data_IF_041426319208
#
_entry.id   IF_041426319208
#
_cell.length_a   1.000
_cell.length_b   1.000
_cell.length_c   1.000
_cell.angle_alpha   90.00
_cell.angle_beta   90.00
_cell.angle_gamma   90.00
#
_symmetry.space_group_name_H-M   'P 1'
#
loop_
_entity.id
_entity.type
_entity.pdbx_description
1 polymer ?
#
# COMPACT_ATOMS: atom_id res chain seq x y z
N UNK A 1 9.19 -28.71 -4.93
CA UNK A 1 9.59 -27.24 -4.25
C UNK A 1 8.88 -26.44 -5.50
N UNK A 2 8.12 -25.29 -5.23
CA UNK A 2 7.77 -24.40 -6.01
C UNK A 2 9.14 -23.82 -6.78
N UNK A 3 9.24 -23.33 -7.68
CA UNK A 3 10.32 -22.64 -8.85
C UNK A 3 10.33 -20.95 -7.95
N UNK A 4 11.88 -20.95 -8.05
CA UNK A 4 11.99 -19.24 -7.32
C UNK A 4 13.17 -19.05 -8.13
N UNK A 5 11.89 -17.44 -8.89
CA UNK A 5 13.13 -17.44 -9.93
C UNK A 5 13.64 -15.61 -9.37
N UNK A 6 14.83 -15.19 -10.08
CA UNK A 6 15.84 -13.92 -8.91
C UNK A 6 15.22 -13.04 -9.43
N UNK A 7 14.20 -11.88 -9.28
CA UNK A 7 13.58 -10.73 -9.74
C UNK A 7 13.91 -9.39 -8.88
N UNK A 8 14.18 -8.35 -9.40
CA UNK A 8 13.70 -6.92 -9.16
C UNK A 8 12.45 -6.71 -8.61
N UNK A 9 12.23 -5.96 -7.02
CA UNK A 9 11.31 -6.10 -6.79
C UNK A 9 9.51 -5.29 -7.87
N UNK A 10 10.28 -3.89 -8.90
CA UNK A 10 9.45 -3.49 -9.95
C UNK A 10 8.99 -4.77 -10.68
N UNK A 11 9.83 -5.72 -11.12
CA UNK A 11 9.48 -6.61 -12.11
C UNK A 11 8.69 -7.76 -11.61
N UNK A 12 8.62 -7.98 -9.89
CA UNK A 12 8.20 -8.94 -9.26
C UNK A 12 6.39 -8.60 -9.08
N UNK A 13 6.11 -7.02 -8.91
CA UNK A 13 4.83 -6.45 -9.08
C UNK A 13 4.40 -6.48 -10.40
N UNK A 14 5.09 -6.22 -11.03
CA UNK A 14 4.78 -6.49 -12.70
C UNK A 14 4.11 -7.57 -12.97
N UNK A 15 5.04 -8.63 -13.15
CA UNK A 15 4.22 -10.30 -13.32
C UNK A 15 3.61 -10.82 -12.63
N UNK A 16 3.38 -10.60 -11.00
CA UNK A 16 2.58 -11.20 -10.39
C UNK A 16 1.34 -10.13 -10.74
N UNK A 17 0.96 -8.77 -10.98
CA UNK A 17 0.28 -8.26 -11.88
C UNK A 17 -0.85 -9.13 -13.17
N UNK A 18 -0.12 -9.30 -13.50
CA UNK A 18 -0.29 -9.86 -14.63
C UNK A 18 -0.46 -11.48 -14.60
N UNK A 19 -0.33 -11.84 -13.62
CA UNK A 19 -0.83 -13.56 -13.14
C UNK A 19 -1.97 -13.22 -11.87
N UNK A 20 -2.42 -11.86 -11.73
CA UNK A 20 -3.27 -11.61 -10.85
C UNK A 20 -4.76 -11.36 -12.01
N UNK A 21 -4.28 -11.65 -13.72
CA UNK A 21 -5.18 -11.33 -14.61
C UNK A 21 -5.68 -9.65 -15.13
N UNK A 22 -4.39 -8.76 -14.79
CA UNK A 22 -4.44 -7.57 -15.15
C UNK A 22 -4.05 -7.66 -16.64
N UNK A 23 -5.00 -7.04 -17.42
CA UNK A 23 -4.96 -7.02 -18.77
C UNK A 23 -4.54 -5.62 -19.52
N UNK A 24 -4.59 -4.77 -18.69
CA UNK A 24 -4.95 -2.81 -19.31
C UNK A 24 -3.71 -2.57 -17.75
N UNK A 25 -2.57 -1.93 -18.62
CA UNK A 25 -2.11 -1.04 -17.89
C UNK A 25 -1.85 0.16 -18.48
N UNK A 26 -2.08 1.43 -17.72
CA UNK A 26 -1.61 3.22 -18.31
C UNK A 26 -0.65 3.81 -17.50
N UNK A 27 0.60 4.10 -17.52
CA UNK A 27 1.52 4.61 -16.91
C UNK A 27 1.93 5.51 -17.65
N UNK A 28 2.67 6.68 -17.02
CA UNK A 28 3.59 7.69 -17.63
C UNK A 28 5.16 7.35 -17.19
N UNK A 29 6.13 7.55 -17.68
CA UNK A 29 7.60 6.92 -16.94
C UNK A 29 7.98 8.61 -15.68
N UNK A 30 8.26 7.22 -14.64
CA UNK A 30 8.64 8.06 -13.87
C UNK A 30 9.33 6.86 -12.52
N UNK A 31 10.80 7.89 -12.38
CA UNK A 31 11.94 7.16 -11.59
C UNK A 31 11.33 6.93 -10.19
N UNK A 32 11.17 5.84 -9.05
CA UNK A 32 11.91 4.74 -9.26
C UNK A 32 11.30 3.72 -10.03
N UNK A 33 10.32 3.69 -10.50
CA UNK A 33 9.35 2.09 -10.77
C UNK A 33 9.52 2.20 -12.52
N UNK A 34 10.46 3.00 -12.79
CA UNK A 34 10.53 2.56 -14.42
C UNK A 34 10.25 1.18 -15.08
N UNK A 35 11.44 0.30 -13.96
CA UNK A 35 11.47 -1.12 -14.69
C UNK A 35 9.83 -2.17 -14.41
N UNK A 36 8.87 -1.65 -13.92
CA UNK A 36 7.87 -1.86 -13.93
C UNK A 36 7.14 -2.04 -15.11
N UNK A 37 7.00 -0.36 -15.34
CA UNK A 37 6.72 0.34 -16.65
C UNK A 37 7.16 -0.84 -17.83
N UNK A 38 8.56 -0.64 -18.04
CA UNK A 38 9.26 -1.44 -18.71
C UNK A 38 9.04 -3.31 -19.05
N UNK A 39 8.61 -3.50 -18.06
CA UNK A 39 8.72 -5.17 -17.92
C UNK A 39 6.92 -5.11 -18.46
N UNK A 40 5.96 -4.26 -17.92
CA UNK A 40 4.48 -3.82 -18.63
C UNK A 40 4.52 -4.37 -19.93
N UNK A 41 5.62 -3.07 -20.75
CA UNK A 41 5.31 -2.79 -22.15
C UNK A 41 5.64 -4.17 -22.85
N UNK A 42 7.05 -4.98 -22.31
CA UNK A 42 7.10 -6.48 -23.17
C UNK A 42 6.64 -7.54 -22.88
N UNK A 43 5.58 -7.55 -21.69
CA UNK A 43 4.91 -8.73 -21.53
C UNK A 43 2.88 -8.64 -22.06
N UNK A 44 2.60 -7.30 -21.41
CA UNK A 44 1.34 -7.00 -22.27
C UNK A 44 1.32 -7.60 -23.72
N UNK A 45 1.89 -6.91 -24.29
CA UNK A 45 1.26 -7.45 -25.92
C UNK A 45 1.47 -9.14 -25.96
N UNK A 46 2.50 -9.88 -25.41
CA UNK A 46 2.75 -11.18 -25.23
C UNK A 46 1.02 -12.16 -24.97
N UNK A 47 0.46 -11.68 -24.41
CA UNK A 47 -0.38 -12.21 -23.15
C UNK A 47 -2.11 -11.81 -23.88
N UNK A 48 -2.24 -10.73 -25.36
CA UNK A 48 -3.02 -9.63 -25.44
C UNK A 48 -3.61 -8.81 -24.65
N UNK A 49 -2.31 -8.42 -23.46
CA UNK A 49 -3.30 -7.54 -22.63
C UNK A 49 -2.83 -5.99 -23.83
N UNK A 50 -3.40 -4.88 -22.83
CA UNK A 50 -2.62 -3.60 -23.56
C UNK A 50 -1.88 -2.92 -22.76
N UNK A 51 -0.64 -2.44 -23.04
CA UNK A 51 -0.06 -1.28 -22.58
C UNK A 51 -0.01 0.03 -23.17
N UNK A 52 -0.10 1.00 -22.64
CA UNK A 52 -0.49 2.20 -22.89
C UNK A 52 1.14 3.32 -22.54
N UNK A 53 1.32 4.06 -23.04
CA UNK A 53 2.13 5.27 -22.25
C UNK A 53 1.45 6.26 -22.29
N UNK A 54 0.87 6.53 -21.42
CA UNK A 54 0.11 8.02 -21.71
C UNK A 54 0.65 9.39 -21.37
N UNK A 55 0.39 10.71 -22.28
CA UNK A 55 1.19 12.15 -22.39
C UNK A 55 1.24 12.27 -20.70
N UNK A 56 0.67 11.94 -19.46
CA UNK A 56 0.48 12.69 -18.45
C UNK A 56 0.17 11.38 -17.50
N UNK A 57 0.09 11.34 -16.08
CA UNK A 57 0.03 10.87 -15.07
C UNK A 57 -1.75 10.84 -15.23
N UNK A 58 -2.30 12.34 -15.30
CA UNK A 58 -3.49 12.49 -15.06
C UNK A 58 -4.39 11.85 -15.91
N UNK A 59 -3.90 11.83 -17.58
CA UNK A 59 -4.29 10.44 -18.35
C UNK A 59 -4.23 9.41 -18.34
N UNK A 60 -3.13 8.66 -17.80
CA UNK A 60 -3.11 7.42 -17.01
C UNK A 60 -4.17 7.16 -16.41
N UNK A 61 -4.34 7.70 -15.32
CA UNK A 61 -5.78 7.17 -14.38
C UNK A 61 -7.05 7.34 -15.23
N UNK A 62 -6.79 8.25 -15.84
CA UNK A 62 -8.52 8.42 -16.61
C UNK A 62 -9.05 7.07 -17.26
N UNK A 63 -7.56 6.50 -18.10
CA UNK A 63 -7.59 5.35 -18.86
C UNK A 63 -8.04 4.10 -17.73
N UNK A 64 -7.37 3.97 -16.95
CA UNK A 64 -7.67 2.89 -15.56
C UNK A 64 -9.35 3.03 -15.23
N UNK A 65 -9.79 4.73 -15.02
CA UNK A 65 -10.75 4.25 -14.70
C UNK A 65 -11.96 4.03 -15.73
N UNK A 66 -11.37 4.13 -16.90
CA UNK A 66 -12.93 4.08 -18.53
C UNK A 66 -12.18 2.25 -18.31
N UNK A 67 -11.15 1.35 -18.57
CA UNK A 67 -11.04 0.47 -18.39
C UNK A 67 -11.94 -0.57 -17.25
N UNK A 68 -11.74 0.05 -16.01
CA UNK A 68 -12.26 -0.13 -14.53
C UNK A 68 -13.61 -0.54 -15.19
N UNK A 69 -14.61 0.96 -15.83
CA UNK A 69 -15.95 1.08 -16.25
C UNK A 69 -16.15 -0.21 -16.74
N UNK A 70 -15.59 -0.56 -18.20
CA UNK A 70 -15.55 -1.64 -18.90
C UNK A 70 -15.23 -2.80 -17.73
N UNK A 71 -15.34 -3.43 -16.76
CA UNK A 71 -15.03 -4.59 -16.29
C UNK A 71 -14.00 -5.00 -15.98
N UNK A 72 -12.92 -4.40 -16.97
CA UNK A 72 -11.47 -5.17 -17.08
C UNK A 72 -10.60 -4.96 -15.83
N UNK A 73 -9.43 -5.67 -15.41
CA UNK A 73 -8.40 -5.45 -14.45
C UNK A 73 -7.20 -4.79 -15.13
N UNK A 74 -7.48 -3.32 -14.26
CA UNK A 74 -6.74 -2.13 -14.90
C UNK A 74 -6.18 -1.75 -13.63
N UNK A 75 -5.03 -1.14 -14.41
CA UNK A 75 -3.57 -0.87 -13.29
C UNK A 75 -2.69 0.63 -13.57
N UNK A 76 -2.36 1.33 -12.66
CA UNK A 76 -1.66 2.09 -13.01
C UNK A 76 -0.12 2.03 -12.16
N UNK A 77 0.91 2.70 -12.81
CA UNK A 77 1.93 3.19 -11.21
C UNK A 77 2.42 3.99 -11.12
N UNK A 78 3.29 4.87 -10.27
CA UNK A 78 3.95 5.72 -10.74
C UNK A 78 4.71 6.29 -9.33
N UNK A 79 5.32 7.23 -9.06
CA UNK A 79 6.26 7.90 -7.69
C UNK A 79 5.37 8.53 -7.17
N UNK A 80 5.63 9.38 -5.76
CA UNK A 80 5.33 10.41 -5.39
C UNK A 80 4.65 11.71 -5.77
N UNK A 81 4.85 12.38 -6.79
CA UNK A 81 4.68 13.75 -7.35
C UNK A 81 3.95 13.39 -8.36
N UNK A 82 3.99 11.80 -9.04
CA UNK A 82 2.76 11.42 -10.20
C UNK A 82 1.61 10.76 -9.39
N UNK A 83 1.76 10.62 -8.24
CA UNK A 83 0.41 9.60 -7.54
C UNK A 83 -0.38 11.38 -7.24
N UNK A 84 0.40 12.39 -6.99
CA UNK A 84 -0.47 13.41 -6.51
C UNK A 84 -0.99 13.85 -7.74
N UNK A 85 -0.35 13.78 -9.16
CA UNK A 85 -1.44 14.09 -10.09
C UNK A 85 -2.41 13.21 -10.00
N UNK A 86 -2.31 11.90 -9.81
CA UNK A 86 -3.90 11.01 -10.12
C UNK A 86 -4.67 11.25 -8.86
N UNK A 87 -4.82 12.28 -7.80
CA UNK A 87 -5.82 12.21 -6.81
C UNK A 87 -7.01 11.87 -7.34
N UNK A 88 -7.12 13.28 -8.38
CA UNK A 88 -8.40 13.42 -8.96
C UNK A 88 -9.19 12.10 -9.24
N UNK A 89 -8.45 11.29 -10.20
CA UNK A 89 -8.95 10.19 -10.96
C UNK A 89 -9.38 9.50 -10.31
N UNK A 90 -8.35 9.42 -8.73
CA UNK A 90 -8.71 7.70 -7.56
C UNK A 90 -9.83 8.24 -6.76
N UNK A 91 -10.15 9.40 -6.48
CA UNK A 91 -11.20 10.17 -5.93
C UNK A 91 -12.76 10.03 -7.16
N UNK A 92 -12.57 10.29 -8.46
CA UNK A 92 -13.68 9.39 -8.97
C UNK A 92 -13.50 8.56 -9.15
N UNK A 93 -12.89 7.18 -9.40
CA UNK A 93 -12.97 5.87 -9.11
C UNK A 93 -13.30 5.43 -7.93
N UNK A 94 -13.28 6.14 -6.53
CA UNK A 94 -13.41 5.42 -5.54
C UNK A 94 -14.90 5.97 -5.57
N UNK A 95 -15.40 6.95 -5.94
CA UNK A 95 -16.75 7.74 -6.25
C UNK A 95 -17.82 7.15 -7.28
N UNK A 96 -17.42 5.81 -8.00
CA UNK A 96 -17.88 5.57 -9.19
C UNK A 96 -18.01 4.20 -8.67
N UNK A 97 -17.69 3.54 -7.79
CA UNK A 97 -16.89 2.03 -6.91
C UNK A 97 -16.34 1.16 -7.82
N UNK A 98 -15.34 2.06 -8.55
CA UNK A 98 -14.44 0.98 -9.64
C UNK A 98 -13.60 0.73 -8.84
N UNK A 99 -13.41 -0.99 -9.35
CA UNK A 99 -12.02 -1.58 -8.81
C UNK A 99 -10.38 -0.72 -9.68
N UNK A 100 -9.45 -1.26 -8.87
CA UNK A 100 -8.28 -0.62 -9.87
C UNK A 100 -6.83 -1.09 -9.18
N UNK A 101 -6.09 -1.08 -9.29
CA UNK A 101 -4.79 -1.23 -8.84
C UNK A 101 -3.71 -0.04 -9.05
N UNK A 102 -3.15 0.80 -8.07
CA UNK A 102 -2.26 1.80 -7.92
C UNK A 102 -0.79 1.07 -7.54
N UNK A 103 0.25 1.72 -8.17
CA UNK A 103 1.05 1.42 -7.41
C UNK A 103 2.07 2.68 -6.79
N UNK A 104 2.33 3.00 -6.20
CA UNK A 104 3.31 3.38 -5.37
C UNK A 104 4.34 3.34 -5.04
N UNK A 105 5.72 3.64 -5.76
CA UNK A 105 7.35 3.65 -5.33
C UNK A 105 7.94 4.58 -5.13
N UNK A 106 7.43 5.38 -3.57
CA UNK A 106 8.37 5.92 -2.92
C UNK A 106 9.26 6.45 -3.42
N UNK A 107 9.84 8.13 -3.46
CA UNK A 107 10.85 8.46 -3.49
C UNK A 107 10.69 9.70 -2.62
N UNK A 108 11.72 10.16 -2.54
CA UNK A 108 12.09 11.54 -1.53
C UNK A 108 11.16 12.88 -1.57
N UNK A 109 10.85 13.29 -0.93
CA UNK A 109 9.62 14.81 -1.57
C UNK A 109 10.37 15.83 -0.07
N UNK A 110 9.65 16.97 0.32
CA UNK A 110 8.75 17.32 -0.85
C UNK A 110 8.82 17.99 -1.95
N UNK A 111 7.99 18.36 -3.15
CA UNK A 111 7.97 18.95 -4.59
C UNK A 111 8.80 18.25 -5.12
N UNK A 112 9.36 18.53 -6.49
CA UNK A 112 10.30 17.08 -7.38
C UNK A 112 11.09 16.46 -6.77
N UNK A 113 11.53 16.84 -5.57
CA UNK A 113 12.68 15.87 -4.48
C UNK A 113 13.81 15.18 -4.89
N UNK A 114 13.69 13.86 -4.03
CA UNK A 114 15.35 13.34 -4.96
C UNK A 114 14.68 11.90 -5.31
N UNK A 115 15.22 11.10 -6.07
CA UNK A 115 15.11 9.49 -6.47
C UNK A 115 14.91 8.55 -5.43
N UNK A 116 16.02 9.18 -4.15
CA UNK A 116 15.88 7.93 -2.86
C UNK A 116 14.76 7.76 -2.28
N UNK A 117 14.99 6.15 -2.02
CA UNK A 117 13.69 5.81 -1.01
C UNK A 117 12.97 6.49 -0.24
N UNK A 118 12.12 6.53 0.14
CA UNK A 118 11.12 7.36 1.09
C UNK A 118 10.27 6.70 1.66
N UNK A 119 9.27 7.27 3.11
CA UNK A 119 8.25 6.79 3.25
C UNK A 119 7.14 7.95 3.29
N UNK A 120 7.20 8.94 3.17
CA UNK A 120 6.81 10.13 2.91
C UNK A 120 5.16 10.58 2.68
N UNK A 121 5.22 9.45 1.82
CA UNK A 121 3.50 9.39 1.18
C UNK A 121 2.68 8.30 1.81
N UNK A 122 3.39 8.28 3.47
CA UNK A 122 2.02 7.56 4.63
C UNK A 122 0.82 8.55 4.38
N UNK A 123 0.11 10.15 4.54
CA UNK A 123 -0.68 10.55 4.72
C UNK A 123 -0.74 10.78 3.45
N UNK A 124 -0.64 10.18 2.46
CA UNK A 124 -1.51 10.77 1.28
C UNK A 124 -1.34 9.55 0.75
N UNK A 125 -1.04 8.33 0.76
CA UNK A 125 -2.32 7.27 0.41
C UNK A 125 -2.88 6.55 1.79
N UNK A 126 -3.09 6.87 2.53
CA UNK A 126 -4.38 6.48 3.84
C UNK A 126 -4.88 7.88 4.32
N UNK A 127 -4.79 8.98 3.92
CA UNK A 127 -5.91 10.33 3.95
C UNK A 127 -5.89 11.01 2.84
N UNK A 128 -4.69 11.65 2.19
CA UNK A 128 -5.14 12.43 1.66
C UNK A 128 -4.98 11.99 0.00
N UNK A 129 -5.46 11.03 -0.76
CA UNK A 129 -5.78 10.71 -2.09
C UNK A 129 -6.69 11.56 -2.78
N UNK A 130 -6.41 12.35 -3.26
CA UNK A 130 -7.83 12.91 -3.84
C UNK A 130 -8.40 13.88 -2.65
N UNK A 131 -10.17 13.69 -3.15
CA UNK A 131 -11.48 14.17 -1.91
C UNK A 131 -12.29 13.90 -1.83
N UNK A 132 -13.45 14.36 -1.03
CA UNK A 132 -14.53 13.60 -1.01
C UNK A 132 -14.15 12.48 0.20
N UNK A 133 -15.18 11.92 1.03
CA UNK A 133 -15.59 10.67 1.84
C UNK A 133 -15.41 9.20 1.46
N UNK A 134 -13.38 9.02 1.25
CA UNK A 134 -13.29 8.31 0.59
C UNK A 134 -12.45 7.45 1.23
N UNK A 135 -12.17 5.81 1.52
CA UNK A 135 -10.94 5.75 1.92
C UNK A 135 -10.41 4.04 0.75
N UNK A 136 -9.37 3.87 0.48
CA UNK A 136 -8.62 2.74 -0.31
C UNK A 136 -7.86 1.57 0.35
N UNK A 137 -7.76 0.52 0.61
CA UNK A 137 -7.06 -0.42 1.21
C UNK A 137 -5.33 -0.35 0.27
N UNK A 138 -4.62 -0.21 1.50
CA UNK A 138 -3.17 -0.03 1.77
C UNK A 138 -2.60 -0.87 1.89
N UNK A 139 -1.52 -1.23 1.02
CA UNK A 139 -0.94 -2.85 1.57
C UNK A 139 0.75 -2.30 1.14
N UNK A 140 1.63 -2.34 2.29
CA UNK A 140 2.58 -2.18 2.90
C UNK A 140 3.80 -3.49 2.26
N UNK A 141 4.52 -3.85 1.49
CA UNK A 141 5.07 -4.80 1.55
C UNK A 141 6.49 -4.45 2.17
N UNK A 142 7.38 -5.19 2.33
CA UNK A 142 8.61 -5.52 3.37
C UNK A 142 9.84 -6.52 2.35
N UNK A 143 9.27 -7.09 1.46
CA UNK A 143 10.74 -8.01 0.82
C UNK A 143 9.89 -8.10 -0.99
N UNK A 144 10.71 -8.71 -1.83
CA UNK A 144 10.66 -8.58 -3.25
C UNK A 144 9.19 -9.80 -3.18
N UNK A 145 9.10 -10.57 -2.52
CA UNK A 145 8.20 -11.63 -2.04
C UNK A 145 7.11 -11.30 -2.27
N UNK A 146 6.88 -10.54 -1.00
CA UNK A 146 5.41 -9.54 -0.43
C UNK A 146 4.75 -8.91 -1.29
N UNK A 147 6.49 -7.81 -2.15
CA UNK A 147 5.78 -6.80 -3.24
C UNK A 147 4.68 -7.77 -4.76
N UNK A 148 5.68 -9.27 -4.80
CA UNK A 148 4.32 -10.13 -5.66
C UNK A 148 3.28 -10.26 -4.91
N UNK A 149 3.23 -10.53 -3.84
CA UNK A 149 1.72 -11.25 -3.06
C UNK A 149 0.96 -9.75 -2.76
N UNK A 150 1.67 -8.83 -2.55
CA UNK A 150 0.58 -7.62 -2.37
C UNK A 150 -0.27 -7.19 -3.72
N UNK A 151 0.33 -7.15 -4.52
CA UNK A 151 -0.12 -6.97 -5.66
C UNK A 151 -1.32 -7.87 -6.47
N UNK A 152 -0.49 -9.23 -6.24
CA UNK A 152 -1.74 -9.83 -6.73
C UNK A 152 -3.09 -10.53 -5.87
N UNK A 153 -2.99 -10.01 -4.43
CA UNK A 153 -4.21 -9.69 -3.30
C UNK A 153 -4.82 -8.48 -3.78
N UNK A 154 -4.11 -7.39 -3.74
CA UNK A 154 -4.77 -5.99 -4.18
C UNK A 154 -5.96 -5.84 -5.55
N UNK A 155 -5.63 -7.03 -6.39
CA UNK A 155 -6.86 -7.25 -7.82
C UNK A 155 -8.10 -7.89 -7.12
N UNK A 156 -7.46 -8.53 -5.74
CA UNK A 156 -8.81 -9.50 -5.70
C UNK A 156 -9.77 -8.65 -4.49
N UNK A 157 -9.07 -7.59 -3.93
CA UNK A 157 -9.22 -6.61 -2.58
C UNK A 157 -10.30 -5.60 -3.86
N UNK A 158 -9.72 -5.11 -4.50
CA UNK A 158 -10.32 -4.05 -5.13
C UNK A 158 -11.75 -4.51 -5.74
N UNK A 159 -11.77 -5.76 -6.60
CA UNK A 159 -12.94 -6.13 -7.50
C UNK A 159 -13.83 -6.84 -6.31
N UNK A 160 -13.57 -7.29 -5.24
CA UNK A 160 -14.49 -7.98 -3.94
C UNK A 160 -15.44 -6.43 -3.23
N UNK A 161 -14.26 -5.65 -3.25
CA UNK A 161 -14.59 -4.12 -2.33
C UNK A 161 -15.46 -3.06 -3.23
N UNK A 162 -14.63 -3.33 -4.83
CA UNK A 162 -15.20 -2.46 -5.46
C UNK A 162 -14.97 -0.90 -5.06
N UNK A 163 -13.38 -0.69 -5.08
CA UNK A 163 -12.47 0.21 -4.29
C UNK A 163 -11.29 0.10 -5.23
N UNK A 164 -10.88 1.19 -5.80
CA UNK A 164 -9.11 1.71 -5.39
C UNK A 164 -7.93 0.86 -4.58
N UNK A 165 -7.32 0.11 -4.99
CA UNK A 165 -6.33 -0.11 -3.43
C UNK A 165 -5.28 -0.05 -4.41
N UNK A 166 -4.26 0.78 -3.14
CA UNK A 166 -2.39 0.88 -3.34
C UNK A 166 -1.48 -0.26 -2.71
N UNK A 167 -0.86 -0.48 -3.63
CA UNK A 167 0.46 -1.14 -3.21
C UNK A 167 1.89 0.03 -2.81
N UNK A 168 2.03 0.31 -1.69
CA UNK A 168 2.82 1.40 -0.99
C UNK A 168 3.97 0.85 -1.00
N UNK A 169 4.89 0.89 -2.23
CA UNK A 169 6.67 0.45 -1.70
C UNK A 169 7.27 1.33 -2.21
N UNK A 170 8.80 1.77 -1.91
CA UNK A 170 9.34 2.48 -2.04
C UNK A 170 10.65 1.96 -2.87
N UNK A 171 11.54 3.28 -3.14
CA UNK A 171 12.63 2.70 -4.03
C UNK A 171 13.49 1.77 -3.80
N UNK A 172 14.16 1.84 -2.87
CA UNK A 172 14.81 0.41 -2.34
C UNK A 172 14.20 -1.17 -2.59
N UNK A 173 13.10 -0.65 -2.23
CA UNK A 173 12.09 -2.37 -2.54
C UNK A 173 12.08 -2.60 -4.02
N UNK A 174 12.27 -1.51 -4.69
CA UNK A 174 11.64 -1.63 -6.41
C UNK A 174 13.10 -2.22 -7.10
N UNK A 175 14.37 -1.77 -6.19
CA UNK A 175 15.55 -1.86 -6.67
C UNK A 175 15.89 -3.34 -6.33
N UNK A 176 15.39 -3.46 -4.79
CA UNK A 176 16.11 -5.04 -4.45
C UNK A 176 16.09 -6.07 -5.00
N UNK A 177 17.04 -7.07 -5.50
CA UNK A 177 16.82 -8.18 -6.18
C UNK A 177 16.79 -9.22 -5.17
N UNK A 178 15.40 -10.38 -5.24
CA UNK A 178 15.35 -11.56 -4.15
C UNK A 178 14.85 -12.15 -5.04
N UNK A 179 14.90 -14.22 -4.52
CA UNK A 179 14.13 -14.87 -4.80
C UNK A 179 12.98 -14.97 -4.94
N UNK A 180 12.04 -15.22 -5.80
CA UNK A 180 10.48 -14.65 -5.71
C UNK A 180 9.82 -16.50 -5.81
N UNK A 181 8.77 -16.68 -5.17
CA UNK A 181 7.94 -17.70 -5.91
C UNK A 181 7.09 -16.98 -6.15
N UNK A 182 6.13 -17.04 -7.53
CA UNK A 182 5.53 -16.54 -7.96
C UNK A 182 4.20 -17.15 -7.65
N UNK A 183 3.37 -16.08 -7.98
CA UNK A 183 1.84 -16.86 -7.65
C UNK A 183 1.20 -17.46 -8.68
N UNK A 184 0.10 -18.61 -9.13
CA UNK A 184 -0.10 -19.42 -10.14
C UNK A 184 -1.02 -18.08 -10.72
N UNK A 185 -1.39 -18.22 -12.32
CA UNK A 185 -2.03 -17.17 -12.94
C UNK A 185 -3.29 -17.48 -12.60
N UNK A 186 -4.06 -16.57 -12.66
CA UNK A 186 -5.42 -16.81 -11.96
C UNK A 186 -6.46 -17.19 -13.63
N UNK A 187 -6.98 -18.60 -13.56
CA UNK A 187 -7.46 -18.80 -14.67
C UNK A 187 -9.19 -18.59 -14.96
N UNK A 188 -9.59 -17.92 -14.06
CA UNK A 188 -11.02 -17.08 -14.01
C UNK A 188 -10.87 -15.92 -13.18
N UNK A 189 -11.88 -14.86 -13.52
CA UNK A 189 -11.98 -13.84 -12.90
C UNK A 189 -13.37 -13.46 -12.72
N UNK A 190 -14.06 -13.04 -11.48
CA UNK A 190 -15.05 -12.85 -11.06
C UNK A 190 -15.85 -12.13 -12.11
N UNK A 191 -17.10 -12.21 -12.41
CA UNK A 191 -18.12 -11.20 -13.60
C UNK A 191 -18.34 -10.01 -12.51
N UNK A 192 -18.42 -9.62 -13.56
CA UNK A 192 -18.74 -7.76 -12.70
C UNK A 192 -20.06 -7.60 -14.01
N UNK A 193 -21.18 -7.62 -13.23
CA UNK A 193 -22.50 -7.27 -14.09
C UNK A 193 -22.87 -6.12 -14.25
N UNK A 194 -22.24 -5.15 -13.12
CA UNK A 194 -22.28 -3.45 -13.44
C UNK A 194 -21.65 -3.01 -14.19
N UNK A 195 -20.56 -3.54 -14.79
CA UNK A 195 -19.53 -3.44 -15.94
C UNK A 195 -19.92 -2.71 -16.96
N UNK A 196 -19.80 -1.49 -17.66
CA UNK A 196 -20.52 -1.10 -19.09
C UNK A 196 -20.06 -1.62 -20.10
N UNK A 197 -20.15 -3.18 -20.22
CA UNK A 197 -20.08 -3.62 -21.38
C UNK A 197 -20.86 -3.98 -22.57
N UNK A 198 -22.08 -3.39 -22.78
CA UNK A 198 -23.24 -2.90 -23.35
C UNK A 198 -24.14 -4.03 -23.11
N UNK A 199 -25.84 -3.76 -23.33
CA UNK A 199 -26.46 -4.25 -22.68
C UNK A 199 -26.76 -5.28 -23.92
N UNK A 200 -26.77 -4.95 -24.83
CA UNK A 200 -27.15 -5.55 -26.79
C UNK A 200 -28.83 -6.18 -26.54
N UNK A 201 -29.54 -5.53 -25.59
CA UNK A 201 -31.22 -5.47 -25.99
C UNK A 201 -31.57 -6.52 -24.50
N UNK A 202 -30.31 -7.25 -23.99
CA UNK A 202 -30.74 -8.30 -22.32
C UNK A 202 -30.76 -7.61 -21.48
N UNK A 203 -30.50 -6.79 -20.96
CA UNK A 203 -30.61 -5.94 -19.32
C UNK A 203 -30.85 -4.51 -19.73
N UNK A 204 -31.37 -4.04 -18.54
CA UNK A 204 -30.67 -2.31 -18.37
C UNK A 204 -29.55 -1.44 -18.60
N UNK A 205 -29.85 -0.61 -18.86
CA UNK A 205 -28.30 -0.19 -19.17
C UNK A 205 -27.39 0.05 -17.50
N UNK A 206 -26.11 -0.53 -18.05
CA UNK A 206 -25.72 -0.10 -16.63
C UNK A 206 -24.77 1.38 -16.60
N UNK A 207 -24.95 2.20 -15.52
CA UNK A 207 -23.97 3.68 -15.39
C UNK A 207 -23.63 3.81 -14.33
N UNK A 208 -22.20 3.90 -14.98
CA UNK A 208 -21.00 4.39 -13.71
C UNK A 208 -20.64 5.93 -13.87
N UNK A 209 -21.05 6.35 -12.64
CA UNK A 209 -21.34 7.75 -12.76
C UNK A 209 -20.59 7.98 -11.42
N UNK A 210 -19.84 9.19 -10.99
CA UNK A 210 -19.48 9.95 -9.89
C UNK A 210 -20.34 10.86 -9.29
N UNK A 211 -20.96 11.77 -10.53
CA UNK A 211 -21.70 12.97 -10.50
C UNK A 211 -22.70 12.72 -9.95
N UNK A 212 -23.40 13.44 -8.70
CA UNK A 212 -24.72 13.51 -7.88
C UNK A 212 -25.21 14.87 -7.52
N UNK A 213 -25.82 15.38 -8.53
CA UNK A 213 -26.56 16.41 -8.46
C UNK A 213 -27.23 16.83 -7.39
N UNK A 214 -28.03 15.94 -6.54
CA UNK A 214 -28.45 16.01 -5.03
C UNK A 214 -27.70 15.90 -4.00
N UNK A 215 -27.87 16.43 -2.97
CA UNK A 215 -27.32 16.11 -2.09
C UNK A 215 -27.69 14.81 -1.06
N UNK A 216 -29.07 14.59 -1.00
CA UNK A 216 -29.40 13.41 -0.31
C UNK A 216 -28.91 11.94 -1.07
N UNK A 217 -29.18 11.97 -2.52
CA UNK A 217 -28.58 10.82 -3.34
C UNK A 217 -27.13 10.78 -3.31
N UNK A 218 -26.06 11.67 -2.50
CA UNK A 218 -24.79 11.30 -2.63
C UNK A 218 -24.40 11.20 -1.22
N UNK A 219 -25.04 11.98 -0.07
CA UNK A 219 -25.24 11.23 0.84
C UNK A 219 -25.26 9.81 1.24
N UNK A 220 -26.36 9.42 0.92
CA UNK A 220 -26.75 8.01 0.99
C UNK A 220 -25.67 7.21 0.32
N UNK A 221 -25.46 7.19 -0.77
CA UNK A 221 -23.96 6.70 -1.51
C UNK A 221 -23.07 6.61 -0.73
N UNK A 222 -22.78 7.69 -0.19
CA UNK A 222 -21.24 7.69 1.09
C UNK A 222 -21.50 7.26 2.29
N UNK A 223 -22.80 6.83 2.73
CA UNK A 223 -23.09 5.91 4.21
C UNK A 223 -23.09 4.85 3.37
N UNK A 224 -23.50 3.76 2.45
CA UNK A 224 -23.26 2.68 1.91
C UNK A 224 -22.16 2.33 2.06
N UNK A 225 -20.99 3.42 1.22
CA UNK A 225 -19.42 3.24 1.06
C UNK A 225 -18.81 3.04 2.57
N UNK A 226 -19.25 3.90 3.29
CA UNK A 226 -18.74 3.56 4.74
C UNK A 226 -19.16 2.65 5.92
N UNK A 227 -20.82 1.76 5.30
CA UNK A 227 -20.31 0.71 5.84
C UNK A 227 -19.93 -0.65 4.78
N UNK A 228 -19.65 -0.28 3.86
CA UNK A 228 -18.25 -0.90 3.19
C UNK A 228 -16.89 -1.17 3.53
N UNK A 229 -16.83 -0.11 4.03
CA UNK A 229 -15.44 0.87 4.62
C UNK A 229 -15.07 0.02 6.46
N UNK A 230 -15.74 -0.02 6.70
CA UNK A 230 -16.47 -0.92 8.18
C UNK A 230 -15.87 -2.58 8.27
N UNK A 231 -16.97 -2.87 6.77
CA UNK A 231 -16.42 -4.35 6.84
C UNK A 231 -14.61 -4.72 6.43
N UNK A 232 -14.42 -3.93 5.87
CA UNK A 232 -12.67 -3.59 4.98
C UNK A 232 -11.75 -3.56 6.70
N UNK A 233 -12.41 -2.37 7.65
CA UNK A 233 -11.71 -2.16 8.29
C UNK A 233 -12.07 -3.96 9.71
N UNK A 234 -12.64 -3.73 9.47
CA UNK A 234 -13.23 -5.47 10.31
C UNK A 234 -11.73 -6.38 9.99
N UNK A 235 -12.19 -6.96 8.83
CA UNK A 235 -11.42 -8.03 7.92
C UNK A 235 -10.06 -8.28 7.44
N UNK A 236 -9.96 -6.73 7.32
CA UNK A 236 -8.54 -6.88 6.15
C UNK A 236 -7.52 -6.06 6.96
N UNK A 237 -7.41 -5.90 8.56
CA UNK A 237 -6.10 -5.78 9.05
C UNK A 237 -5.09 -6.56 8.91
N UNK A 238 -4.38 -6.45 8.48
CA UNK A 238 -2.76 -7.26 8.65
C UNK A 238 -1.70 -7.01 8.90
N UNK A 239 -0.77 -7.43 10.11
CA UNK A 239 0.16 -7.26 10.16
C UNK A 239 1.14 -8.32 10.97
N UNK A 240 2.38 -8.48 10.90
CA UNK A 240 3.52 -9.42 11.45
C UNK A 240 4.12 -9.00 12.52
N UNK A 241 4.35 -9.81 13.56
CA UNK A 241 4.81 -10.03 14.46
C UNK A 241 5.98 -10.74 14.53
N UNK A 242 7.08 -10.12 15.64
CA UNK A 242 8.68 -10.81 15.89
C UNK A 242 9.20 -10.38 17.25
N UNK A 243 8.90 -11.58 17.80
CA UNK A 243 9.68 -11.30 19.18
C UNK A 243 8.84 -10.45 20.09
N UNK A 244 7.69 -10.65 19.82
CA UNK A 244 6.64 -9.63 20.29
C UNK A 244 6.01 -10.18 21.67
N UNK A 245 6.18 -11.49 21.92
CA UNK A 245 5.18 -12.67 22.61
C UNK A 245 5.53 -11.72 24.92
N UNK A 246 7.08 -11.20 24.87
CA UNK A 246 7.18 -10.74 25.83
C UNK A 246 7.66 -9.27 26.29
N UNK A 247 7.47 -8.57 24.70
CA UNK A 247 8.14 -7.25 24.65
C UNK A 247 7.66 -6.22 25.13
N UNK A 248 8.32 -5.26 26.15
CA UNK A 248 8.19 -4.27 27.18
C UNK A 248 8.04 -2.99 26.14
N UNK A 249 9.11 -2.96 24.92
CA UNK A 249 8.49 -2.07 24.00
C UNK A 249 8.60 -2.43 22.69
N UNK A 250 7.55 -1.63 21.92
CA UNK A 250 6.75 -2.48 20.58
C UNK A 250 7.62 -1.33 19.63
N UNK A 251 8.69 -2.51 18.51
CA UNK A 251 8.89 -1.20 17.61
C UNK A 251 7.79 -1.14 16.71
N UNK A 252 7.31 0.06 15.94
CA UNK A 252 6.11 0.23 14.82
C UNK A 252 7.03 0.28 13.63
N UNK A 253 7.40 -0.26 12.46
CA UNK A 253 7.63 0.07 11.47
C UNK A 253 7.05 -0.82 9.87
N UNK A 254 7.38 -0.28 8.97
CA UNK A 254 6.47 -0.57 8.04
C UNK A 254 7.65 -1.15 6.99
N UNK A 255 7.35 -1.54 5.33
CA UNK A 255 8.10 -1.44 4.21
C UNK A 255 9.73 -1.53 4.80
N UNK A 256 10.46 -0.93 4.01
CA UNK A 256 11.52 -0.94 4.12
C UNK A 256 12.58 -0.79 5.50
N UNK A 257 11.72 0.73 6.15
CA UNK A 257 12.25 0.74 7.80
C UNK A 257 12.30 -0.63 8.80
N UNK A 258 10.99 -1.51 8.02
CA UNK A 258 11.09 -2.76 9.33
C UNK A 258 12.06 -3.78 9.25
N UNK A 259 12.77 -3.92 8.15
CA UNK A 259 13.95 -4.53 7.56
C UNK A 259 15.16 -3.87 8.60
N UNK A 260 15.18 -2.99 8.43
CA UNK A 260 16.50 -2.49 9.40
C UNK A 260 15.81 -2.22 10.57
N UNK A 261 14.71 -1.75 10.90
CA UNK A 261 14.27 -2.09 12.64
C UNK A 261 14.55 -3.41 13.28
N UNK A 262 13.77 -4.47 12.20
CA UNK A 262 14.29 -6.14 13.34
C UNK A 262 15.47 -6.84 13.20
N UNK A 263 16.62 -6.23 12.53
CA UNK A 263 18.27 -6.38 12.71
C UNK A 263 18.59 -5.49 13.94
N UNK A 264 18.01 -3.98 14.54
CA UNK A 264 17.65 -3.66 15.31
C UNK A 264 17.16 -4.30 16.30
N UNK A 265 16.37 -5.19 16.88
CA UNK A 265 15.49 -5.77 17.94
C UNK A 265 16.12 -6.68 17.90
N UNK A 266 17.05 -7.35 17.07
CA UNK A 266 18.10 -9.28 17.88
C UNK A 266 18.80 -8.27 18.40
N UNK A 267 19.71 -7.09 18.01
CA UNK A 267 20.89 -6.51 18.23
C UNK A 267 20.11 -6.12 20.26
N UNK A 268 19.06 -5.64 20.22
CA UNK A 268 18.40 -4.67 21.91
C UNK A 268 18.57 -6.24 22.22
N UNK A 269 17.62 -7.14 21.83
CA UNK A 269 17.69 -8.44 22.41
C UNK A 269 18.62 -9.48 23.11
N UNK A 270 20.19 -9.00 22.35
CA UNK A 270 21.30 -10.12 22.46
C UNK A 270 21.73 -8.94 24.01
N UNK A 271 21.36 -7.65 24.15
CA UNK A 271 21.96 -6.44 25.15
C UNK A 271 20.66 -7.06 26.39
N UNK A 272 19.90 -7.97 26.53
CA UNK A 272 18.69 -7.98 27.03
C UNK A 272 17.88 -7.35 27.31
N UNK A 273 17.64 -6.36 26.02
CA UNK A 273 16.52 -5.51 25.72
C UNK A 273 14.65 -6.58 25.59
N UNK A 274 13.72 -6.41 26.46
CA UNK A 274 12.68 -7.03 25.84
C UNK A 274 12.24 -6.00 24.95
N UNK A 275 12.41 -6.30 23.73
CA UNK A 275 11.41 -5.36 22.25
C UNK A 275 11.38 -6.42 21.24
N UNK A 276 9.97 -6.39 20.87
CA UNK A 276 9.55 -6.97 20.07
C UNK A 276 9.35 -6.01 18.35
N UNK A 277 8.86 -6.15 17.35
CA UNK A 277 8.47 -5.93 16.07
C UNK A 277 7.29 -5.78 15.96
N UNK A 278 6.57 -4.98 15.71
CA UNK A 278 4.92 -5.32 14.84
C UNK A 278 5.19 -4.13 13.71
N UNK A 279 5.03 -4.76 12.77
CA UNK A 279 5.11 -4.25 11.68
C UNK A 279 3.57 -4.65 10.48
N UNK A 280 3.32 -3.47 10.10
CA UNK A 280 2.19 -3.42 9.80
C UNK A 280 1.77 -3.96 7.74
N UNK A 281 1.30 -4.59 7.76
CA UNK A 281 0.95 -5.09 6.29
C UNK A 281 0.12 -3.80 5.65
N UNK A 282 -0.84 -3.79 6.40
CA UNK A 282 -2.18 -3.25 5.85
C UNK A 282 -1.57 -1.81 6.36
N UNK A 283 -1.68 -0.62 5.94
CA UNK A 283 -1.94 1.32 6.47
C UNK A 283 -3.36 1.48 6.50
N UNK A 284 -4.11 1.07 5.37
CA UNK A 284 -5.47 1.44 5.64
C UNK A 284 -6.14 -0.15 5.06
N UNK A 285 -6.75 -0.84 5.83
CA UNK A 285 -7.03 -0.31 7.58
C UNK A 285 -5.84 -0.46 8.14
N UNK A 286 -5.43 0.81 9.13
CA UNK A 286 -4.06 0.27 10.67
C UNK A 286 -4.82 -0.98 10.94
N UNK A 287 -3.42 -1.68 11.55
CA UNK A 287 -3.87 -3.25 12.27
C UNK A 287 -4.05 -2.64 13.78
N UNK A 288 -5.02 -1.91 14.39
CA UNK A 288 -5.23 -1.48 15.73
C UNK A 288 -5.37 -2.62 16.62
N UNK A 289 -5.95 -3.69 16.27
CA UNK A 289 -6.05 -4.84 17.29
C UNK A 289 -4.54 -5.23 17.52
N UNK A 290 -4.08 -5.45 16.53
CA UNK A 290 -2.51 -6.25 16.55
C UNK A 290 -1.82 -4.80 17.80
N UNK A 291 -1.90 -3.57 18.40
CA UNK A 291 -1.00 -2.54 18.85
C UNK A 291 -1.82 -2.54 20.29
N UNK A 292 -3.71 -3.22 20.32
CA UNK A 292 -4.44 -3.09 21.35
C UNK A 292 -4.12 -4.64 22.01
N UNK A 293 -3.76 -5.34 21.25
CA UNK A 293 -3.37 -6.95 22.18
C UNK A 293 -1.74 -6.82 22.80
N UNK A 294 -0.79 -5.87 22.15
CA UNK A 294 0.30 -5.25 22.46
C UNK A 294 0.21 -4.77 24.17
N UNK A 295 -0.44 -3.91 23.61
CA UNK A 295 -0.54 -3.25 25.16
C UNK A 295 -0.86 -4.27 26.19
N UNK A 296 -1.19 -5.51 26.72
CA UNK A 296 -1.79 -5.93 27.36
C UNK A 296 -0.06 -5.89 28.13
N UNK A 297 1.24 -6.08 27.42
CA UNK A 297 2.50 -6.30 28.43
C UNK A 297 3.45 -4.85 27.94
N UNK A 298 3.03 -4.11 26.98
CA UNK A 298 4.17 -2.94 26.46
C UNK A 298 4.07 -1.57 27.20
N UNK A 299 5.30 -0.75 27.31
CA UNK A 299 5.28 -0.30 28.15
C UNK A 299 5.56 0.71 26.94
N UNK A 300 5.87 0.50 26.12
CA UNK A 300 6.16 1.52 25.26
C UNK A 300 5.82 1.22 23.43
N UNK A 301 6.29 2.23 22.71
CA UNK A 301 5.81 1.69 21.63
C UNK A 301 6.87 3.05 20.60
N UNK A 302 7.82 2.31 19.67
CA UNK A 302 8.56 3.07 19.13
C UNK A 302 8.01 3.34 17.23
N UNK A 303 7.87 4.46 16.97
CA UNK A 303 7.62 4.20 15.89
C UNK A 303 9.02 4.64 14.74
N UNK A 304 9.40 3.71 14.26
CA UNK A 304 10.50 4.16 13.13
C UNK A 304 10.21 4.06 11.34
N UNK A 305 10.46 5.35 11.12
CA UNK A 305 9.97 5.49 9.78
C UNK A 305 10.79 6.43 8.96
N UNK A 306 10.73 6.37 7.22
CA UNK A 306 11.73 7.25 6.52
C UNK A 306 11.32 7.90 6.23
N UNK A 307 10.33 9.27 6.91
CA UNK A 307 9.90 10.07 6.98
C UNK A 307 9.69 11.15 8.92
N UNK A 308 9.50 12.04 8.33
CA UNK A 308 9.08 13.06 9.65
C UNK A 308 7.98 12.62 10.80
N UNK A 309 7.67 11.69 10.22
CA UNK A 309 6.63 11.28 11.68
C UNK A 309 4.83 11.30 10.66
N UNK A 310 4.64 10.30 9.91
CA UNK A 310 3.75 9.99 9.58
C UNK A 310 2.52 8.97 10.57
N UNK A 311 2.79 7.79 10.36
CA UNK A 311 2.51 6.65 10.80
C UNK A 311 2.67 6.74 12.47
N UNK A 312 3.41 7.30 12.70
CA UNK A 312 3.52 7.57 14.17
C UNK A 312 1.98 8.26 14.92
N UNK A 313 1.21 8.70 14.26
CA UNK A 313 -0.24 9.91 14.45
C UNK A 313 -1.18 8.15 14.61
N UNK A 314 -0.88 7.11 13.72
CA UNK A 314 -2.14 6.33 13.68
C UNK A 314 -1.64 5.02 14.86
N UNK A 315 -0.28 5.06 15.09
CA UNK A 315 0.00 4.13 16.28
C UNK A 315 -0.56 5.12 17.72
N UNK A 316 -0.02 6.26 18.33
CA UNK A 316 -0.90 6.88 18.66
C UNK A 316 -2.47 6.91 19.14
N UNK A 317 -3.03 7.25 17.45
CA UNK A 317 -4.09 6.84 17.66
C UNK A 317 -5.20 5.58 18.45
N UNK A 318 -4.38 4.30 18.17
CA UNK A 318 -4.22 3.00 18.10
C UNK A 318 -3.92 2.85 20.09
N UNK A 319 -2.26 3.35 20.43
CA UNK A 319 -2.26 3.36 21.57
C UNK A 319 -3.17 4.09 23.06
N UNK A 320 -3.73 4.87 22.25
CA UNK A 320 -4.53 5.93 23.14
C UNK A 320 -4.42 6.31 24.65
N UNK A 321 -3.22 6.61 24.61
CA UNK A 321 -2.84 7.65 25.89
C UNK A 321 -2.32 6.65 26.52
N UNK A 322 -2.44 4.86 26.53
CA UNK A 322 -2.35 4.10 27.48
C UNK A 322 -0.71 3.50 27.59
N UNK A 323 0.37 4.06 26.64
CA UNK A 323 1.40 3.71 26.88
C UNK A 323 2.38 4.94 26.20
N UNK A 324 3.26 4.83 26.71
CA UNK A 324 4.09 6.01 26.09
C UNK A 324 4.32 5.55 24.34
N UNK A 325 4.72 6.90 23.42
CA UNK A 325 4.78 6.45 22.17
C UNK A 325 5.85 7.56 21.59
N UNK A 326 7.32 6.88 21.03
CA UNK A 326 7.89 7.50 20.60
C UNK A 326 8.60 7.88 19.25
N UNK A 327 8.90 8.48 18.73
CA UNK A 327 9.08 8.40 17.13
C UNK A 327 10.83 8.62 17.04
N UNK A 328 11.19 7.82 15.96
CA UNK A 328 12.60 8.02 15.23
C UNK A 328 12.32 8.02 13.73
N UNK A 329 13.06 8.80 13.29
CA UNK A 329 12.79 8.91 11.49
C UNK A 329 14.39 10.10 11.12
N UNK A 330 14.46 9.15 9.41
CA UNK A 330 15.42 9.92 8.60
C UNK A 330 14.29 10.58 7.80
N UNK A 331 14.75 11.41 6.69
CA UNK A 331 14.18 11.69 5.69
C UNK A 331 14.58 12.34 4.77
N UNK A 332 14.11 12.88 3.48
CA UNK A 332 15.08 13.28 1.85
C UNK A 332 15.71 12.22 1.11
N UNK A 333 15.14 10.59 1.71
CA UNK A 333 16.08 9.59 0.85
C UNK A 333 17.05 9.11 1.40
N UNK A 334 17.24 9.56 3.34
CA UNK A 334 18.45 8.58 4.03
C UNK A 334 17.57 7.82 4.66
N UNK A 335 18.18 6.68 4.39
CA UNK A 335 17.66 4.81 4.72
C UNK A 335 18.38 4.79 6.55
N UNK A 336 17.76 4.83 7.60
CA UNK A 336 17.94 4.48 8.77
C UNK A 336 18.92 3.75 8.98
N UNK A 337 20.28 3.28 10.08
CA UNK A 337 21.01 2.33 10.32
C UNK A 337 20.16 1.29 11.39
N UNK A 338 20.69 -0.11 11.20
CA UNK A 338 20.56 -0.72 12.28
C UNK A 338 21.17 -0.21 13.87
N UNK A 339 22.23 0.49 13.72
CA UNK A 339 22.70 0.98 14.87
C UNK A 339 22.04 2.39 15.68
N UNK A 340 21.67 2.53 14.50
CA UNK A 340 20.81 4.43 14.82
C UNK A 340 19.25 3.83 15.70
N UNK A 341 18.90 2.64 14.55
CA UNK A 341 17.41 2.62 15.62
C UNK A 341 17.58 2.02 16.78
N UNK A 342 19.03 1.33 16.77
CA UNK A 342 19.20 0.53 18.06
C UNK A 342 19.22 1.83 19.93
N UNK A 343 20.05 2.64 18.53
CA UNK A 343 20.11 4.01 20.19
C UNK A 343 18.68 4.39 20.60
N UNK A 344 17.99 4.52 19.06
CA UNK A 344 16.43 5.06 19.72
C UNK A 344 15.81 4.03 20.40
N UNK A 345 15.73 2.62 20.48
CA UNK A 345 15.50 1.75 21.24
C UNK A 345 15.89 1.58 22.76
N UNK A 346 16.85 2.18 22.69
CA UNK A 346 17.63 1.96 24.28
C UNK A 346 17.06 3.27 24.79
N UNK A 347 16.86 4.60 23.66
CA UNK A 347 16.19 5.69 24.40
C UNK A 347 14.72 5.63 24.99
N UNK A 348 14.30 5.20 24.50
CA UNK A 348 12.79 4.64 24.33
C UNK A 348 12.46 3.85 25.76
N UNK A 349 13.74 2.67 25.76
CA UNK A 349 13.10 2.16 27.32
C UNK A 349 14.00 2.93 28.06
N UNK A 350 14.56 3.82 28.09
CA UNK A 350 15.10 4.57 29.31
C UNK A 350 13.45 5.20 30.13
N UNK A 351 13.29 6.13 28.69
CA UNK A 351 11.73 7.09 29.10
C UNK A 351 10.58 5.81 29.23
N UNK A 352 10.44 4.76 29.03
CA UNK A 352 9.59 3.88 29.47
C UNK A 352 9.77 2.82 30.52
N UNK A 353 11.03 3.11 31.23
CA UNK A 353 10.91 2.84 32.53
C UNK A 353 11.48 1.11 32.65
N UNK A 354 11.72 0.64 31.01
CA UNK A 354 12.10 -0.51 31.11
C UNK A 354 13.31 -0.87 31.53
N UNK A 355 14.66 0.33 31.36
CA UNK A 355 15.84 0.20 31.88
C UNK A 355 16.37 1.34 32.94
#
# INVERSE_FOLDING_TARGET
MAEKVLMKGNEALAESALRAGCRFFFGYPITPQTELAAYMSKRMPKIGGTYLQAESEIAAINMVYGAASAGARAMTSSSSPGISLKGEGISYMAGSDLPGVIINVQRGGPGLGGIQPSQSDYWQATRATGHGDFFMPVLAPSTVQEMADCVYRAFDLADEYRTPVMVLADGMLGQMMEPVVLPEPKESLPEKPWATTGHKGKRAHNIVNSLYLTADALEKLNIERFERYEVIREKEQRSESFMLDDAEIVVVAFGASSRVARSAVVAAREEGIKVGLLRPITLWPFPTKAIEDALSHAKAFLSVEMNMGQMVDDVRLAVNGRAAVDFYGRTGGVIPTPEEVLSAIKDSAKRGGVL
#
